data_IF_596562840680
#
_entry.id   IF_596562840680
#
_cell.length_a   1.000
_cell.length_b   1.000
_cell.length_c   1.000
_cell.angle_alpha   90.00
_cell.angle_beta   90.00
_cell.angle_gamma   90.00
#
_symmetry.space_group_name_H-M   'P 1'
#
loop_
_entity.id
_entity.type
_entity.pdbx_description
1 polymer ?
#
# COMPACT_ATOMS: atom_id res chain seq x y z
N UNK A 1 2.85 12.07 -10.12
CA UNK A 1 2.31 10.96 -9.15
C UNK A 1 1.48 10.25 -10.37
N UNK A 2 2.15 9.04 -10.62
CA UNK A 2 1.51 8.20 -11.68
C UNK A 2 0.70 7.00 -11.22
N UNK A 3 -0.63 6.32 -11.93
CA UNK A 3 -1.23 5.57 -11.11
C UNK A 3 -0.63 4.56 -12.36
N UNK A 4 -0.13 3.19 -12.00
CA UNK A 4 0.55 2.65 -13.00
C UNK A 4 -0.47 1.77 -13.62
N UNK A 5 -0.74 1.55 -14.78
CA UNK A 5 -1.93 0.91 -15.78
C UNK A 5 -1.79 -0.68 -15.61
N UNK A 6 -0.82 -1.08 -14.92
CA UNK A 6 -0.46 -2.55 -14.80
C UNK A 6 -0.47 -3.60 -13.15
N UNK A 7 -1.19 -2.26 -12.24
CA UNK A 7 -1.17 -2.26 -11.41
C UNK A 7 -1.69 -4.31 -10.79
N UNK A 8 -0.91 -4.55 -9.61
CA UNK A 8 -1.63 -6.30 -9.12
C UNK A 8 -2.90 -5.98 -8.64
N UNK A 9 -3.89 -6.97 -8.04
CA UNK A 9 -4.65 -7.06 -7.78
C UNK A 9 -4.61 -6.74 -6.46
N UNK A 10 -3.45 -7.32 -5.65
CA UNK A 10 -3.75 -7.57 -4.32
C UNK A 10 -1.76 -6.31 -3.94
N UNK A 11 -1.67 -6.59 -3.18
CA UNK A 11 -0.37 -5.57 -2.66
C UNK A 11 0.73 -6.47 -2.26
N UNK A 12 1.90 -5.90 -2.93
CA UNK A 12 2.91 -6.97 -2.88
C UNK A 12 3.56 -7.29 -1.61
N UNK A 13 3.49 -6.28 -1.17
CA UNK A 13 3.98 -5.85 0.60
C UNK A 13 3.44 -6.93 1.27
N UNK A 14 1.99 -6.90 1.55
CA UNK A 14 1.07 -7.26 2.40
C UNK A 14 0.35 -8.14 2.05
N UNK A 15 -0.04 -8.76 1.04
CA UNK A 15 -0.47 -9.48 0.13
C UNK A 15 -2.35 -9.30 0.36
N UNK A 16 -2.42 -8.06 0.74
CA UNK A 16 -4.00 -7.84 1.18
C UNK A 16 -4.30 -6.79 -0.47
N UNK A 17 -5.65 -6.59 -0.53
CA UNK A 17 -6.41 -5.97 -1.29
C UNK A 17 -5.99 -4.37 -0.77
N UNK A 18 -5.80 -3.49 -1.64
CA UNK A 18 -5.59 -2.07 -1.78
C UNK A 18 -6.54 -1.17 -2.38
N UNK A 19 -6.81 0.09 -1.95
CA UNK A 19 -7.39 1.12 -2.80
C UNK A 19 -6.95 2.16 -3.24
N UNK A 20 -5.30 1.93 -3.70
CA UNK A 20 -5.11 3.22 -4.52
C UNK A 20 -3.74 2.83 -4.95
N UNK A 21 -2.35 2.68 -5.79
CA UNK A 21 -1.16 2.54 -6.05
C UNK A 21 -0.68 3.78 -6.83
N UNK A 22 0.53 4.59 -5.95
CA UNK A 22 0.98 5.57 -6.81
C UNK A 22 2.70 5.42 -6.84
N UNK A 23 3.28 5.72 -8.02
CA UNK A 23 4.51 5.46 -8.04
C UNK A 23 5.29 7.18 -7.43
N UNK A 24 6.97 7.14 -7.08
CA UNK A 24 7.08 8.17 -6.69
C UNK A 24 8.83 8.03 -7.17
N UNK A 25 9.26 8.62 -8.13
CA UNK A 25 11.26 9.05 -9.02
C UNK A 25 11.93 9.36 -7.98
N UNK A 26 11.72 10.77 -6.94
CA UNK A 26 12.19 11.37 -6.25
C UNK A 26 11.97 11.44 -4.56
N UNK A 27 12.85 12.34 -4.00
CA UNK A 27 12.39 12.53 -2.34
C UNK A 27 11.27 12.67 -1.88
N UNK A 28 11.11 11.53 -0.69
CA UNK A 28 9.38 11.35 -0.67
C UNK A 28 9.44 11.80 1.16
N UNK A 29 8.61 12.62 1.51
CA UNK A 29 8.01 12.80 2.81
C UNK A 29 6.69 11.99 3.37
N UNK A 30 6.49 10.91 4.47
CA UNK A 30 5.42 10.48 4.86
C UNK A 30 5.08 10.85 6.14
N UNK A 31 3.68 11.01 6.42
CA UNK A 31 3.63 11.55 7.67
C UNK A 31 2.36 10.17 7.92
N UNK A 32 2.13 9.43 8.79
CA UNK A 32 1.19 8.42 9.23
C UNK A 32 0.85 8.79 10.13
N UNK A 33 -0.38 9.43 10.00
CA UNK A 33 -1.18 10.42 10.37
C UNK A 33 -2.46 9.46 10.22
N UNK A 34 -3.21 8.40 11.74
CA UNK A 34 -4.34 8.21 11.33
C UNK A 34 -5.50 9.08 10.84
N UNK A 35 -6.05 8.30 9.89
CA UNK A 35 -7.23 9.57 9.24
C UNK A 35 -8.39 8.56 8.94
N UNK A 36 -9.66 8.79 8.82
CA UNK A 36 -11.30 8.25 8.49
C UNK A 36 -10.71 6.86 7.68
N UNK A 37 -10.14 7.18 6.35
CA UNK A 37 -10.37 6.33 5.55
C UNK A 37 -9.17 5.32 5.11
N UNK A 38 -7.80 6.06 5.42
CA UNK A 38 -6.64 4.91 5.16
C UNK A 38 -5.95 4.46 6.86
N UNK A 39 -5.94 3.35 6.73
CA UNK A 39 -5.63 2.19 7.86
C UNK A 39 -4.04 2.59 8.19
N UNK A 40 -3.29 2.24 6.87
CA UNK A 40 -2.06 1.29 6.70
C UNK A 40 -1.78 2.18 4.98
N UNK A 41 0.05 2.28 4.90
CA UNK A 41 0.44 2.27 3.31
C UNK A 41 1.59 1.39 3.88
N UNK A 42 1.58 0.66 2.86
CA UNK A 42 3.21 0.08 2.45
C UNK A 42 3.65 0.36 1.38
N UNK A 43 5.06 0.34 1.19
CA UNK A 43 6.07 0.62 0.32
C UNK A 43 6.92 -0.73 -0.20
N UNK A 44 6.67 -0.46 -1.47
CA UNK A 44 7.86 -1.50 -2.56
C UNK A 44 8.62 -0.78 -3.92
N UNK A 45 10.19 -1.01 -2.60
CA UNK A 45 10.91 -0.47 -4.28
C UNK A 45 10.62 -1.55 -5.07
N UNK A 46 11.01 -0.58 -6.38
CA UNK A 46 10.82 -0.51 -8.00
C UNK A 46 12.73 -0.47 -8.40
N UNK A 47 12.31 -1.12 -9.67
CA UNK A 47 13.68 -0.37 -10.14
C UNK A 47 14.23 0.91 -10.37
N UNK A 48 15.39 1.07 -9.94
CA UNK A 48 16.17 2.48 -9.91
C UNK A 48 15.78 3.59 -9.08
N UNK A 49 15.27 4.69 -8.87
CA UNK A 49 14.66 5.85 -7.45
C UNK A 49 13.68 5.90 -6.94
N UNK A 50 12.88 4.52 -7.76
CA UNK A 50 11.18 4.76 -7.43
C UNK A 50 10.92 3.43 -6.74
N UNK A 51 9.19 4.02 -5.91
CA UNK A 51 9.10 3.44 -4.61
C UNK A 51 7.22 3.61 -5.04
N UNK A 52 6.66 2.22 -5.18
CA UNK A 52 5.26 1.92 -4.87
C UNK A 52 5.03 2.02 -3.93
N UNK A 53 3.88 3.38 -3.21
CA UNK A 53 2.82 3.06 -2.31
C UNK A 53 1.49 2.26 -2.90
N UNK A 54 0.80 1.64 -1.92
CA UNK A 54 -0.04 0.41 -1.56
C UNK A 54 -0.92 1.68 -0.40
N UNK A 55 -2.32 1.96 -0.99
CA UNK A 55 -2.88 2.59 0.45
C UNK A 55 -4.38 1.40 1.14
N UNK A 56 -4.58 1.87 2.44
CA UNK A 56 -5.44 0.35 2.42
C UNK A 56 -6.49 0.99 3.39
N UNK A 57 -7.48 0.48 2.98
CA UNK A 57 -8.86 1.55 3.96
C UNK A 57 -8.70 0.45 5.45
N UNK A 58 -9.51 1.22 6.61
CA UNK A 58 -9.56 0.43 7.51
C UNK A 58 -10.49 -0.64 7.26
N UNK A 59 -11.52 -1.10 6.53
CA UNK A 59 -11.89 -1.76 5.91
C UNK A 59 -11.25 -3.10 5.69
N UNK A 60 -10.08 -3.24 4.80
CA UNK A 60 -9.25 -3.69 4.38
C UNK A 60 -8.38 -4.65 4.63
N UNK A 61 -8.16 -3.71 5.89
CA UNK A 61 -6.93 -4.08 6.83
C UNK A 61 -7.72 -5.48 8.05
N UNK A 62 -9.33 -4.89 8.09
CA UNK A 62 -9.83 -5.58 9.24
C UNK A 62 -10.51 -6.99 8.79
N UNK A 63 -10.45 -7.02 7.24
CA UNK A 63 -10.44 -8.83 6.72
C UNK A 63 -9.77 -9.66 6.48
N UNK A 64 -8.51 -9.05 6.76
CA UNK A 64 -6.96 -10.15 6.87
C UNK A 64 -7.25 -11.30 7.85
N UNK A 65 -7.63 -12.23 7.68
CA UNK A 65 -7.65 -13.44 8.76
C UNK A 65 -6.18 -13.84 9.08
N UNK A 66 -6.37 -13.58 10.34
CA UNK A 66 -4.77 -14.15 11.39
C UNK A 66 -5.09 -15.69 11.33
N UNK A 67 -4.23 -16.63 10.65
CA UNK A 67 -4.54 -17.72 11.07
C UNK A 67 -3.84 -18.18 12.38
N UNK A 68 -4.59 -17.83 13.59
CA UNK A 68 -4.33 -18.49 14.70
C UNK A 68 -3.15 -19.28 14.31
N UNK A 69 -2.15 -19.52 14.73
CA UNK A 69 -1.55 -20.97 15.23
C UNK A 69 -1.20 -21.16 16.70
N UNK A 70 -1.81 -22.45 15.81
CA UNK A 70 -2.03 -23.17 17.42
C UNK A 70 -1.21 -23.44 18.45
#
# INVERSE_FOLDING_TARGET
MEVPDDAPATCPVCERAYDSVSVHDSGLMVNLLDNTLYRRVCFDPVEGACVQFYHHTHDQVAGGTVSERD
#
